data_IF_724808138528
#
_entry.id   IF_724808138528
#
_cell.length_a   1.000
_cell.length_b   1.000
_cell.length_c   1.000
_cell.angle_alpha   90.00
_cell.angle_beta   90.00
_cell.angle_gamma   90.00
#
_symmetry.space_group_name_H-M   'P 1'
#
loop_
_entity.id
_entity.type
_entity.pdbx_description
1 polymer ?
#
# COMPACT_ATOMS: atom_id res chain seq x y z
N UNK A 1 -10.62 25.10 3.39
CA UNK A 1 -9.78 24.53 4.73
C UNK A 1 -11.23 24.47 5.27
N UNK A 2 -10.93 23.15 6.39
CA UNK A 2 -12.00 22.78 6.99
C UNK A 2 -12.65 23.60 8.19
N UNK A 3 -13.44 24.13 8.54
CA UNK A 3 -14.26 24.65 9.19
C UNK A 3 -14.43 24.60 10.23
N UNK A 4 -13.75 23.06 11.09
CA UNK A 4 -13.69 22.92 12.51
C UNK A 4 -12.94 23.67 13.45
N UNK A 5 -13.30 24.39 14.16
CA UNK A 5 -12.70 25.12 15.44
C UNK A 5 -11.92 23.97 15.99
N UNK A 6 -12.10 22.62 16.45
CA UNK A 6 -11.66 22.44 16.59
C UNK A 6 -9.82 21.20 15.88
N UNK A 7 -9.21 21.22 16.96
CA UNK A 7 -7.74 20.59 16.27
C UNK A 7 -7.84 18.94 16.09
N UNK A 8 -7.66 18.56 14.67
CA UNK A 8 -7.63 17.51 13.92
C UNK A 8 -6.67 16.22 14.55
N UNK A 9 -6.05 15.90 15.61
CA UNK A 9 -5.21 15.12 15.74
C UNK A 9 -5.24 14.01 15.04
N UNK A 10 -4.56 14.04 13.77
CA UNK A 10 -5.24 13.25 12.07
C UNK A 10 -3.26 12.00 12.78
N UNK A 11 -2.82 10.50 13.22
CA UNK A 11 -2.39 9.80 12.88
C UNK A 11 -1.46 10.25 11.53
N UNK A 12 -0.63 9.90 11.33
CA UNK A 12 0.19 10.21 9.87
C UNK A 12 1.53 8.88 10.12
N UNK A 13 1.69 8.72 9.39
CA UNK A 13 2.70 7.75 8.67
C UNK A 13 3.14 8.44 7.59
N UNK A 14 4.65 8.92 7.59
CA UNK A 14 5.02 9.14 6.31
C UNK A 14 6.33 8.79 5.83
N UNK A 15 6.34 8.55 4.43
CA UNK A 15 7.28 7.31 4.16
C UNK A 15 7.60 8.54 3.00
N UNK A 16 9.09 8.38 3.29
CA UNK A 16 10.29 9.14 2.16
C UNK A 16 10.73 7.85 0.94
N UNK A 17 9.81 8.40 0.00
CA UNK A 17 10.23 7.41 -1.30
C UNK A 17 10.62 7.93 -2.55
N UNK A 18 11.26 8.34 -3.28
CA UNK A 18 10.82 8.53 -4.88
C UNK A 18 10.29 7.66 -5.55
N UNK A 19 9.57 8.22 -6.37
CA UNK A 19 8.89 7.55 -7.27
C UNK A 19 10.02 7.14 -8.87
N UNK A 20 11.02 6.45 -8.66
CA UNK A 20 12.00 5.90 -9.06
C UNK A 20 12.08 4.33 -9.60
N UNK A 21 12.06 3.80 -10.52
CA UNK A 21 12.78 2.67 -10.39
C UNK A 21 14.06 1.67 -9.63
N UNK A 22 14.79 2.93 -9.08
CA UNK A 22 15.41 2.21 -8.20
C UNK A 22 15.60 2.33 -6.87
N UNK A 23 14.12 3.01 -6.59
CA UNK A 23 13.97 2.81 -5.05
C UNK A 23 12.89 1.74 -4.50
N UNK A 24 13.24 1.26 -3.65
CA UNK A 24 12.43 -0.26 -2.92
C UNK A 24 11.41 0.50 -1.38
N UNK A 25 10.11 -0.36 -1.72
CA UNK A 25 9.03 0.25 -1.08
C UNK A 25 8.83 -1.19 0.23
N UNK A 26 9.84 -1.97 -0.41
CA UNK A 26 9.76 -3.32 0.47
C UNK A 26 9.82 -3.43 2.06
N UNK A 27 10.73 -2.20 2.56
CA UNK A 27 11.68 -2.06 3.81
C UNK A 27 9.90 -1.47 4.43
N UNK A 28 9.18 -0.99 3.99
CA UNK A 28 8.51 0.25 5.24
C UNK A 28 6.84 -0.86 5.15
N UNK A 29 7.23 -1.70 4.15
CA UNK A 29 5.73 -2.81 4.32
C UNK A 29 4.83 -2.66 5.58
N UNK A 30 5.71 -3.30 6.14
CA UNK A 30 5.48 -3.91 7.44
C UNK A 30 4.34 -2.43 8.31
N UNK A 31 5.48 -1.33 8.08
CA UNK A 31 4.83 -0.22 8.80
C UNK A 31 3.26 0.76 7.97
N UNK A 32 3.27 0.44 7.10
CA UNK A 32 2.23 0.56 6.17
C UNK A 32 0.91 -0.27 6.67
N UNK A 33 1.16 -1.58 6.35
CA UNK A 33 0.89 -3.12 6.84
C UNK A 33 -0.08 -2.65 8.60
N UNK A 34 0.63 -2.29 9.55
CA UNK A 34 0.80 -2.10 10.92
C UNK A 34 0.11 -0.83 10.94
N UNK A 35 -0.03 0.31 10.35
CA UNK A 35 -0.53 1.70 10.27
C UNK A 35 -1.89 1.80 10.33
N UNK A 36 -2.50 0.89 8.59
CA UNK A 36 -3.70 0.69 8.04
C UNK A 36 -4.56 -0.24 9.09
N UNK A 37 -3.77 -0.99 9.89
CA UNK A 37 -4.39 -2.36 10.68
C UNK A 37 -5.14 -1.88 12.28
N UNK A 38 -3.93 -0.94 12.46
CA UNK A 38 -4.54 0.01 13.82
C UNK A 38 -5.26 0.61 14.01
N UNK A 39 -5.67 1.84 12.40
CA UNK A 39 -6.77 2.39 12.56
C UNK A 39 -8.24 1.40 11.99
N UNK A 40 -7.99 0.58 11.13
CA UNK A 40 -9.24 -0.01 10.76
C UNK A 40 -9.18 -0.53 11.95
N UNK A 41 -9.09 -1.13 12.91
CA UNK A 41 -9.45 -1.92 14.11
C UNK A 41 -9.56 -1.31 15.10
N UNK A 42 -9.59 0.50 15.42
CA UNK A 42 -10.23 1.19 15.78
C UNK A 42 -11.59 1.98 15.17
N UNK A 43 -12.21 1.63 14.20
CA UNK A 43 -12.95 1.59 12.90
C UNK A 43 -12.59 3.44 12.49
N UNK A 44 -11.30 3.75 12.07
CA UNK A 44 -11.01 4.60 11.56
C UNK A 44 -10.97 4.63 10.35
N UNK A 45 -11.00 5.68 9.20
CA UNK A 45 -10.75 5.43 7.38
C UNK A 45 -8.92 5.56 7.69
N UNK A 46 -8.18 5.42 6.77
CA UNK A 46 -6.99 6.06 6.35
C UNK A 46 -6.81 6.64 4.83
N UNK A 47 -6.51 7.81 4.40
CA UNK A 47 -6.14 8.54 3.38
C UNK A 47 -4.79 7.68 3.20
N UNK A 48 -4.49 6.96 1.90
CA UNK A 48 -3.33 7.36 1.41
C UNK A 48 -3.00 8.23 0.30
N UNK A 49 -1.83 9.02 -0.18
CA UNK A 49 -2.19 9.34 -1.44
C UNK A 49 -0.19 9.74 -1.63
N UNK A 50 0.38 9.83 -2.48
CA UNK A 50 1.11 10.50 -3.01
C UNK A 50 1.65 11.70 -4.18
N UNK A 51 2.44 12.08 -4.37
CA UNK A 51 2.64 13.39 -5.20
C UNK A 51 1.93 13.14 -6.84
N UNK A 52 1.38 12.39 -7.12
CA UNK A 52 0.94 12.01 -8.58
C UNK A 52 -0.21 11.15 -7.76
N UNK A 53 -0.65 10.53 -7.08
CA UNK A 53 -1.77 9.67 -7.01
C UNK A 53 -1.61 8.41 -7.67
N UNK A 54 -0.60 8.24 -8.57
CA UNK A 54 -0.35 7.40 -9.47
C UNK A 54 0.22 5.69 -9.56
N UNK A 55 1.12 5.81 -8.50
CA UNK A 55 2.50 5.06 -8.33
C UNK A 55 2.93 4.55 -6.94
N UNK A 56 3.31 5.39 -5.89
CA UNK A 56 3.73 4.95 -4.84
C UNK A 56 2.36 4.29 -4.07
N UNK A 57 1.32 5.67 -3.91
CA UNK A 57 -0.08 5.00 -3.12
C UNK A 57 -0.84 3.87 -3.67
N UNK A 58 -1.14 4.22 -4.53
CA UNK A 58 -1.73 2.54 -5.11
C UNK A 58 -0.98 1.52 -4.85
N UNK A 59 0.45 1.18 -5.50
CA UNK A 59 1.45 0.58 -4.73
C UNK A 59 1.01 -0.20 -2.98
N UNK A 60 1.12 1.18 -2.15
CA UNK A 60 1.16 0.25 -0.72
C UNK A 60 -0.80 0.25 -0.68
N UNK A 61 -1.43 0.68 -1.21
CA UNK A 61 -3.10 -0.24 -1.35
C UNK A 61 -2.91 -1.80 -2.23
N UNK A 62 -1.93 -1.88 -3.05
CA UNK A 62 -2.09 -3.34 -3.25
C UNK A 62 -1.31 -4.25 -2.85
N UNK A 63 -0.35 -3.98 -2.02
CA UNK A 63 0.67 -4.78 -1.10
C UNK A 63 -0.28 -4.73 0.01
N UNK A 64 -0.95 -4.04 0.58
CA UNK A 64 -1.86 -4.17 2.00
C UNK A 64 -3.13 -5.12 1.43
N UNK A 65 -3.98 -5.22 0.39
CA UNK A 65 -3.90 -6.26 -0.12
C UNK A 65 -4.04 -7.74 -0.45
N UNK A 66 -2.92 -7.31 -0.84
CA UNK A 66 -2.33 -8.91 -0.59
C UNK A 66 -2.03 -9.56 0.40
N UNK A 67 -1.46 -8.76 1.58
CA UNK A 67 -1.13 -9.08 2.95
C UNK A 67 -2.57 -9.28 3.68
N UNK A 68 -3.29 -8.50 3.69
CA UNK A 68 -4.74 -8.65 4.46
C UNK A 68 -5.52 -9.57 3.77
N UNK A 69 -5.92 -9.30 2.51
CA UNK A 69 -6.94 -10.73 2.12
C UNK A 69 -6.52 -11.83 1.25
N UNK A 70 -4.93 -11.60 1.45
CA UNK A 70 -4.47 -13.11 0.31
C UNK A 70 -4.87 -13.22 -0.68
N UNK A 71 -4.57 -11.91 -1.50
CA UNK A 71 -4.81 -11.53 -3.07
C UNK A 71 -3.45 -12.25 -3.41
N UNK A 72 -3.34 -12.39 -4.48
CA UNK A 72 -2.58 -12.72 -5.73
C UNK A 72 -2.38 -11.38 -6.03
N UNK A 73 -0.71 -11.18 -6.23
CA UNK A 73 -0.23 -9.61 -6.92
C UNK A 73 -1.79 -8.73 -8.52
N UNK A 74 -1.61 -10.08 -9.10
CA UNK A 74 -2.70 -9.77 -10.15
C UNK A 74 -4.10 -9.60 -9.47
N UNK A 75 -4.18 -9.95 -8.90
CA UNK A 75 -5.84 -10.20 -8.46
C UNK A 75 -6.37 -8.36 -7.86
N UNK A 76 -4.95 -8.20 -6.75
CA UNK A 76 -5.19 -7.41 -6.15
C UNK A 76 -4.76 -5.85 -6.95
N UNK A 77 -4.30 -5.90 -8.01
CA UNK A 77 -3.74 -4.93 -8.85
C UNK A 77 -5.10 -4.72 -9.78
N UNK A 78 -5.99 -6.09 -10.41
CA UNK A 78 -7.23 -5.42 -11.14
C UNK A 78 -8.27 -5.64 -10.00
N UNK A 79 -8.31 -5.15 -9.06
CA UNK A 79 -9.19 -4.61 -8.08
C UNK A 79 -9.16 -3.33 -7.87
N UNK A 80 -7.89 -2.66 -7.87
CA UNK A 80 -7.52 -1.45 -7.62
C UNK A 80 -7.50 -0.52 -8.89
N UNK A 81 -6.79 -1.60 -10.15
CA UNK A 81 -7.75 -0.71 -11.36
C UNK A 81 -8.59 -0.45 -11.84
N UNK A 82 -9.70 -1.22 -11.58
CA UNK A 82 -11.00 -0.82 -11.64
C UNK A 82 -11.79 0.03 -10.92
N UNK A 83 -11.13 0.02 -9.64
CA UNK A 83 -11.90 1.55 -8.75
C UNK A 83 -11.11 3.08 -9.38
N UNK A 84 -9.77 2.44 -9.53
CA UNK A 84 -9.17 3.66 -10.10
C UNK A 84 -8.19 3.41 -11.11
N UNK A 85 -8.67 3.81 -12.39
CA UNK A 85 -8.27 3.64 -13.80
C UNK A 85 -7.01 4.30 -13.95
N UNK A 86 -6.80 5.36 -13.59
CA UNK A 86 -5.00 5.77 -13.62
C UNK A 86 -4.37 5.50 -13.00
N UNK A 87 -4.04 4.44 -12.24
CA UNK A 87 -2.77 3.46 -11.76
C UNK A 87 -1.26 3.59 -12.75
N UNK A 88 -0.61 3.89 -12.70
CA UNK A 88 0.68 3.68 -13.54
C UNK A 88 1.44 3.66 -12.37
N UNK A 89 1.83 2.17 -11.50
CA UNK A 89 2.86 1.64 -10.76
C UNK A 89 4.69 1.71 -11.33
N UNK A 90 4.97 2.25 -11.35
CA UNK A 90 6.85 2.01 -11.77
C UNK A 90 7.44 1.00 -11.65
N UNK A 91 8.24 0.10 -12.15
CA UNK A 91 9.20 -0.99 -12.40
C UNK A 91 9.56 -0.88 -11.41
N UNK A 92 9.85 -0.42 -10.66
CA UNK A 92 10.65 -1.10 -9.26
C UNK A 92 9.72 -1.45 -8.23
N UNK A 93 8.30 -0.52 -7.59
CA UNK A 93 7.16 -0.87 -7.11
C UNK A 93 6.65 -2.24 -7.80
N UNK A 94 6.94 -2.40 -8.75
CA UNK A 94 5.99 -3.79 -9.57
C UNK A 94 7.14 -4.81 -9.18
N UNK A 95 8.24 -5.08 -9.45
CA UNK A 95 9.38 -5.67 -9.07
C UNK A 95 8.82 -6.00 -7.19
N UNK A 96 8.68 -4.89 -6.40
CA UNK A 96 8.89 -5.18 -5.16
C UNK A 96 7.26 -5.90 -4.95
N UNK A 97 6.35 -5.68 -5.84
CA UNK A 97 5.15 -6.36 -5.22
C UNK A 97 5.37 -7.76 -5.93
N UNK A 98 5.97 -8.12 -6.78
CA UNK A 98 6.19 -9.55 -7.29
C UNK A 98 6.78 -10.26 -6.42
N UNK A 99 8.16 -9.80 -5.64
CA UNK A 99 8.74 -10.31 -4.19
C UNK A 99 7.84 -10.30 -3.09
N UNK A 100 6.84 -10.10 -3.23
CA UNK A 100 6.07 -9.84 -2.21
C UNK A 100 5.16 -11.01 -2.26
N UNK A 101 4.38 -10.91 -3.66
CA UNK A 101 3.57 -12.11 -4.13
C UNK A 101 4.22 -13.33 -3.66
N UNK A 102 5.84 -13.66 -4.34
CA UNK A 102 6.65 -15.19 -4.14
C UNK A 102 6.85 -15.47 -2.29
N UNK A 103 6.90 -13.89 -1.93
CA UNK A 103 7.39 -14.93 -0.11
C UNK A 103 6.00 -14.94 0.38
N UNK A 104 4.48 -14.10 0.21
CA UNK A 104 3.27 -14.45 0.68
C UNK A 104 2.84 -15.62 0.36
N UNK A 105 3.35 -16.69 -0.90
CA UNK A 105 2.12 -17.85 -1.20
C UNK A 105 3.50 -18.62 -2.02
N UNK A 106 4.97 -18.33 -1.52
CA UNK A 106 6.04 -19.40 -1.88
C UNK A 106 5.35 -20.84 -0.72
N UNK A 107 5.63 -22.12 -1.31
CA UNK A 107 4.91 -22.73 -0.36
C UNK A 107 5.66 -23.18 1.00
N UNK A 108 4.85 -22.66 2.08
CA UNK A 108 5.45 -23.67 3.28
C UNK A 108 5.15 -24.75 3.07
N UNK A 109 6.56 -25.49 2.46
CA UNK A 109 6.91 -26.66 2.85
C UNK A 109 7.65 -26.86 4.20
N UNK A 110 6.30 -26.51 5.08
CA UNK A 110 6.43 -26.73 7.01
C UNK A 110 6.86 -28.52 6.89
N UNK A 111 8.37 -28.66 6.72
CA UNK A 111 8.48 -30.06 7.74
C UNK A 111 8.53 -29.91 9.23
#
# INVERSE_FOLDING_TARGET
MCPSPYKHTRLRLNIQVRDSTDEDLMPYLEDINSFIEANRRRNKRVLIFCYTGKSSAPTAVIQYLMHHSNMRLQQAHEHVKRRFPSIKINQGFWQTLQRLDERLHSTSNKK
#
